data_IF_601790605340
#
_entry.id   IF_601790605340
#
_cell.length_a   1.000
_cell.length_b   1.000
_cell.length_c   1.000
_cell.angle_alpha   90.00
_cell.angle_beta   90.00
_cell.angle_gamma   90.00
#
_symmetry.space_group_name_H-M   'P 1'
#
loop_
_entity.id
_entity.type
_entity.pdbx_description
1 polymer ?
#
# COMPACT_ATOMS: atom_id res chain seq x y z
N UNK A 1 13.97 1.35 7.25
CA UNK A 1 12.24 0.51 6.93
C UNK A 1 12.23 -0.45 7.61
N UNK A 2 11.17 -1.52 7.52
CA UNK A 2 10.63 -2.82 7.52
C UNK A 2 9.22 -3.17 7.14
N UNK A 3 9.21 -4.72 7.40
CA UNK A 3 8.00 -4.78 7.24
C UNK A 3 6.71 -4.52 8.68
N UNK A 4 5.47 -5.00 8.38
CA UNK A 4 4.77 -4.93 9.74
C UNK A 4 5.12 -6.26 9.98
N UNK A 5 5.37 -7.27 9.88
CA UNK A 5 5.61 -8.90 10.32
C UNK A 5 6.50 -8.27 11.33
N UNK A 6 7.73 -7.88 11.09
CA UNK A 6 8.87 -7.71 12.06
C UNK A 6 8.70 -6.68 13.51
N UNK A 7 7.76 -5.43 12.77
CA UNK A 7 7.42 -4.70 14.25
C UNK A 7 6.13 -5.80 15.04
N UNK A 8 5.15 -6.66 14.47
CA UNK A 8 4.60 -7.59 15.01
C UNK A 8 5.17 -8.34 15.79
N UNK A 9 6.19 -9.52 15.51
CA UNK A 9 7.19 -10.02 16.30
C UNK A 9 8.03 -8.95 17.27
N UNK A 10 8.23 -7.82 17.17
CA UNK A 10 8.61 -7.17 18.52
C UNK A 10 7.42 -6.73 19.09
N UNK A 11 6.56 -6.46 18.62
CA UNK A 11 5.05 -6.21 20.04
C UNK A 11 4.87 -7.42 20.63
N UNK A 12 4.93 -8.52 19.82
CA UNK A 12 4.24 -10.04 20.63
C UNK A 12 5.44 -10.28 21.87
N UNK A 13 7.20 -9.86 21.56
CA UNK A 13 7.93 -10.37 22.87
C UNK A 13 8.35 -9.40 23.51
N UNK A 14 7.78 -7.27 23.18
CA UNK A 14 7.69 -6.68 23.82
C UNK A 14 6.71 -5.95 23.99
N UNK A 15 5.10 -6.01 24.06
CA UNK A 15 3.87 -5.51 23.70
C UNK A 15 3.94 -4.40 24.94
N UNK A 16 4.72 -4.01 26.16
CA UNK A 16 4.91 -2.88 26.88
C UNK A 16 5.66 -2.06 26.46
N UNK A 17 6.84 -2.28 25.39
CA UNK A 17 7.82 -1.64 24.66
C UNK A 17 9.29 -1.13 25.62
N UNK A 18 8.96 -1.91 26.55
CA UNK A 18 10.36 -2.21 27.81
C UNK A 18 11.49 -2.23 27.11
N UNK A 19 11.50 -3.11 26.10
CA UNK A 19 12.99 -3.34 25.94
C UNK A 19 13.49 -2.12 24.95
N UNK A 20 12.37 -2.10 24.44
CA UNK A 20 12.64 -0.49 23.38
C UNK A 20 13.20 0.57 24.03
N UNK A 21 12.99 0.68 25.55
CA UNK A 21 13.32 1.94 26.50
C UNK A 21 15.22 1.68 26.58
N UNK A 22 15.55 0.32 26.88
CA UNK A 22 16.92 0.15 27.01
C UNK A 22 17.66 0.89 25.70
N UNK A 23 17.21 1.04 24.79
CA UNK A 23 17.83 1.63 23.56
C UNK A 23 17.93 2.92 23.26
N UNK A 24 18.96 3.53 22.98
CA UNK A 24 18.90 5.09 22.25
C UNK A 24 18.56 5.44 20.52
N UNK A 25 17.30 5.39 20.61
CA UNK A 25 16.93 5.57 19.04
C UNK A 25 16.82 7.21 18.62
N UNK A 26 17.59 8.33 19.54
CA UNK A 26 17.16 9.51 19.42
C UNK A 26 17.57 9.74 17.88
N UNK A 27 18.52 9.14 17.23
CA UNK A 27 18.47 9.65 16.08
C UNK A 27 17.36 8.80 14.63
N UNK A 28 16.66 7.83 15.14
CA UNK A 28 15.39 7.82 14.88
C UNK A 28 14.38 8.92 13.89
N UNK A 29 14.35 9.30 13.05
CA UNK A 29 13.26 10.02 12.49
C UNK A 29 11.86 9.85 12.21
N UNK A 30 11.80 8.59 11.63
CA UNK A 30 10.32 7.70 10.49
C UNK A 30 10.86 6.64 10.76
N UNK A 31 9.58 5.59 11.25
CA UNK A 31 9.34 4.19 10.65
C UNK A 31 8.62 4.44 9.09
N UNK A 32 9.67 3.45 8.21
CA UNK A 32 8.50 3.28 6.95
C UNK A 32 8.01 1.76 7.32
N UNK A 33 6.89 1.44 6.98
CA UNK A 33 6.39 0.44 6.76
C UNK A 33 5.92 -0.42 5.26
N UNK A 34 6.62 -1.38 4.60
CA UNK A 34 6.17 -1.84 3.28
C UNK A 34 6.19 -3.20 3.25
N UNK A 35 5.92 -4.09 1.97
CA UNK A 35 5.61 -4.88 1.72
C UNK A 35 4.22 -6.09 2.27
N UNK A 36 3.23 -5.39 3.03
CA UNK A 36 2.17 -5.84 3.41
C UNK A 36 1.54 -4.72 3.97
N UNK A 37 0.12 -5.08 4.00
CA UNK A 37 -0.62 -4.52 4.78
C UNK A 37 0.03 -3.87 6.19
N UNK A 38 -0.01 -2.56 6.77
CA UNK A 38 0.11 -2.39 8.03
C UNK A 38 -1.21 -2.66 8.55
N UNK A 39 -1.18 -3.41 9.37
CA UNK A 39 -2.57 -3.16 11.08
C UNK A 39 -2.88 -2.17 11.78
N UNK A 40 -3.81 -1.28 12.06
CA UNK A 40 -3.97 -0.22 12.74
C UNK A 40 -3.03 -0.18 14.20
N UNK A 41 -3.63 -1.48 14.68
CA UNK A 41 -3.29 -1.88 15.85
C UNK A 41 -1.58 -1.63 16.27
N UNK A 42 -1.17 -2.43 14.96
CA UNK A 42 0.77 -2.43 14.91
C UNK A 42 1.18 -1.19 14.41
N UNK A 43 0.83 -0.33 14.00
CA UNK A 43 0.83 1.23 13.88
C UNK A 43 0.92 1.86 14.71
N UNK A 44 -0.26 1.94 15.43
CA UNK A 44 -0.54 2.68 16.98
C UNK A 44 0.62 2.20 17.83
N UNK A 45 0.83 0.70 18.25
CA UNK A 45 1.97 0.35 19.03
C UNK A 45 3.17 1.18 18.38
N UNK A 46 3.57 0.86 17.07
CA UNK A 46 4.84 1.63 16.92
C UNK A 46 5.10 2.57 17.22
N UNK A 47 3.89 3.55 16.95
CA UNK A 47 4.28 5.24 17.33
C UNK A 47 3.96 5.59 18.71
N UNK A 48 3.27 4.92 19.42
CA UNK A 48 3.62 4.55 20.95
C UNK A 48 4.68 4.74 21.81
N UNK A 49 5.67 3.78 20.83
CA UNK A 49 6.50 3.11 21.33
C UNK A 49 7.83 3.91 20.80
N UNK A 50 8.45 4.17 19.68
CA UNK A 50 9.44 4.69 19.10
C UNK A 50 9.25 6.67 18.99
N UNK A 51 7.86 6.78 19.70
CA UNK A 51 7.80 7.95 19.28
C UNK A 51 8.02 9.17 18.33
N UNK A 52 8.06 8.24 16.74
CA UNK A 52 8.24 8.76 15.44
C UNK A 52 7.53 8.77 14.68
N UNK A 53 6.88 8.91 13.77
CA UNK A 53 6.01 8.80 12.56
C UNK A 53 6.41 7.43 12.11
N UNK A 54 5.19 6.91 12.06
CA UNK A 54 4.87 5.27 11.16
C UNK A 54 4.56 5.32 9.97
N UNK A 55 4.70 5.21 9.16
CA UNK A 55 4.59 5.66 7.64
C UNK A 55 3.86 4.37 6.85
N UNK A 56 3.27 3.93 6.63
CA UNK A 56 2.81 3.37 5.64
C UNK A 56 3.43 3.47 4.07
N UNK A 57 3.61 2.87 3.30
CA UNK A 57 4.17 3.42 2.25
C UNK A 57 3.75 2.24 1.31
N UNK A 58 2.89 2.30 -0.04
CA UNK A 58 2.95 1.33 -1.18
C UNK A 58 4.04 1.31 -1.77
N UNK A 59 4.55 0.37 -2.57
CA UNK A 59 5.39 0.66 -3.92
C UNK A 59 5.72 -0.99 -4.65
N UNK A 60 6.04 -1.48 -5.58
CA UNK A 60 6.59 -2.25 -6.39
C UNK A 60 7.92 -2.33 -6.50
N UNK A 61 8.46 -3.59 -6.80
CA UNK A 61 10.04 -3.56 -7.31
C UNK A 61 10.33 -2.52 -8.65
N UNK A 62 9.21 -3.04 -9.47
CA UNK A 62 9.08 -2.48 -10.82
C UNK A 62 9.29 -0.16 -11.00
N UNK A 63 8.97 -0.30 -9.88
CA UNK A 63 8.77 1.44 -9.31
C UNK A 63 9.90 2.26 -8.75
N UNK A 64 10.75 0.71 -7.84
CA UNK A 64 11.70 1.55 -7.06
C UNK A 64 11.76 2.60 -5.86
N UNK A 65 10.44 3.05 -5.83
CA UNK A 65 10.17 3.82 -4.85
C UNK A 65 8.56 4.20 -4.20
N UNK A 66 8.26 4.84 -3.25
CA UNK A 66 6.90 4.58 -3.17
C UNK A 66 6.36 5.20 -4.32
N UNK A 67 4.92 4.59 -4.68
CA UNK A 67 4.41 5.10 -5.41
C UNK A 67 3.13 5.83 -4.59
N UNK A 68 2.69 5.76 -3.43
CA UNK A 68 1.63 6.46 -1.82
C UNK A 68 2.90 6.21 -1.18
N UNK A 69 2.26 7.11 -0.33
CA UNK A 69 3.21 7.52 1.30
C UNK A 69 2.61 8.39 1.91
N UNK A 70 2.51 8.60 3.30
CA UNK A 70 2.75 9.91 3.86
C UNK A 70 3.86 11.08 3.23
N UNK A 71 3.64 12.01 2.54
CA UNK A 71 4.80 12.47 1.69
C UNK A 71 5.52 14.21 2.55
N UNK A 72 6.27 13.41 3.77
CA UNK A 72 6.80 13.79 5.34
C UNK A 72 7.65 14.97 4.65
N UNK A 73 8.54 14.95 3.27
CA UNK A 73 9.55 16.23 3.07
C UNK A 73 8.45 17.62 2.75
N UNK A 74 7.13 17.01 1.93
CA UNK A 74 6.62 18.40 1.54
C UNK A 74 5.82 18.81 2.57
N UNK A 75 4.98 18.12 3.15
CA UNK A 75 3.53 18.12 4.08
C UNK A 75 3.47 16.75 5.00
N UNK A 76 3.39 16.86 6.24
CA UNK A 76 2.69 15.78 7.04
C UNK A 76 0.81 15.85 6.77
N UNK A 77 0.10 15.07 6.13
CA UNK A 77 -0.98 14.72 5.97
C UNK A 77 -1.43 13.85 7.04
N UNK A 78 -2.97 13.69 7.48
CA UNK A 78 -3.29 12.81 8.00
C UNK A 78 -3.14 11.29 8.23
N UNK A 79 -2.80 10.45 8.54
CA UNK A 79 -2.56 9.04 8.61
C UNK A 79 -3.92 8.62 9.17
N UNK A 80 -4.11 7.74 7.72
CA UNK A 80 -5.75 6.72 8.16
C UNK A 80 -5.23 5.58 8.05
N UNK A 81 -5.26 4.61 8.97
CA UNK A 81 -5.07 3.20 9.00
C UNK A 81 -5.23 2.46 7.87
N UNK A 82 -4.48 1.74 7.11
CA UNK A 82 -4.91 0.63 6.32
C UNK A 82 -4.44 1.74 5.01
N UNK A 83 -4.09 2.89 4.55
CA UNK A 83 -3.87 3.54 4.02
C UNK A 83 -2.20 4.33 3.79
N UNK A 84 -1.75 3.88 2.44
CA UNK A 84 -0.40 4.35 2.38
C UNK A 84 -0.86 6.03 2.21
N UNK A 85 -1.29 6.63 2.54
CA UNK A 85 -1.74 8.11 2.21
C UNK A 85 -1.90 8.47 0.97
N UNK A 86 -1.45 9.26 0.14
CA UNK A 86 -1.52 9.85 -1.25
C UNK A 86 -0.88 9.40 -2.50
N UNK A 87 -0.50 9.83 -3.15
CA UNK A 87 0.23 8.93 -4.27
C UNK A 87 1.41 10.32 -4.15
N UNK A 88 2.38 9.70 -4.34
CA UNK A 88 4.09 10.70 -4.28
C UNK A 88 4.22 11.59 -6.35
N UNK A 89 4.40 12.24 -5.63
CA UNK A 89 5.15 13.15 -6.61
C UNK A 89 5.87 12.25 -7.73
N UNK A 90 5.52 12.58 -9.09
CA UNK A 90 5.42 11.74 -10.26
C UNK A 90 4.45 10.48 -10.40
N UNK A 91 3.48 9.74 -9.55
CA UNK A 91 2.95 9.51 -9.88
C UNK A 91 1.21 9.63 -9.74
N UNK A 92 0.39 9.64 -11.15
CA UNK A 92 -0.97 9.79 -11.51
C UNK A 92 -1.39 8.36 -11.06
N UNK A 93 -2.53 8.12 -9.70
CA UNK A 93 -2.46 7.07 -9.42
C UNK A 93 -3.95 7.04 -9.51
N UNK A 94 -4.74 6.29 -11.00
CA UNK A 94 -6.01 5.66 -10.71
C UNK A 94 -6.84 4.57 -10.40
N UNK A 95 -7.94 4.34 -10.15
CA UNK A 95 -8.44 3.46 -9.87
C UNK A 95 -9.76 3.08 -11.35
N UNK A 96 -9.59 1.85 -11.79
CA UNK A 96 -9.78 1.60 -12.79
C UNK A 96 -10.84 0.58 -12.95
N UNK A 97 -11.92 0.45 -13.84
CA UNK A 97 -13.11 -0.85 -13.90
C UNK A 97 -12.15 -1.75 -15.03
N UNK A 98 -13.03 -2.58 -15.05
CA UNK A 98 -12.85 -3.56 -16.42
C UNK A 98 -12.46 -2.95 -17.67
N UNK A 99 -13.08 -1.78 -17.94
CA UNK A 99 -13.33 -1.33 -19.52
C UNK A 99 -11.91 -0.59 -19.55
N UNK A 100 -11.15 -0.13 -18.36
CA UNK A 100 -10.39 0.87 -18.36
C UNK A 100 -10.45 2.40 -17.78
N UNK A 101 -11.80 2.59 -17.43
CA UNK A 101 -12.15 4.05 -17.26
C UNK A 101 -12.05 3.69 -15.82
N UNK A 102 -11.61 5.36 -15.41
CA UNK A 102 -11.48 5.94 -14.04
C UNK A 102 -12.88 5.63 -12.87
N UNK A 103 -12.62 4.95 -12.04
CA UNK A 103 -14.35 4.78 -11.15
C UNK A 103 -14.62 5.93 -10.05
N UNK A 104 -15.77 6.48 -9.61
CA UNK A 104 -16.03 7.46 -8.49
C UNK A 104 -14.77 6.67 -7.37
N UNK A 105 -14.69 7.54 -6.21
CA UNK A 105 -14.53 7.54 -4.95
C UNK A 105 -14.72 6.26 -4.37
N UNK A 106 -14.25 5.95 -3.40
CA UNK A 106 -14.88 4.33 -2.68
C UNK A 106 -15.36 3.03 -3.68
N UNK A 107 -15.04 3.19 -4.90
CA UNK A 107 -15.58 1.99 -5.66
C UNK A 107 -14.05 1.45 -6.17
N UNK A 108 -14.47 -0.18 -5.72
CA UNK A 108 -13.25 -0.65 -5.84
C UNK A 108 -13.05 -1.34 -7.44
N UNK A 109 -11.77 -0.91 -6.89
CA UNK A 109 -11.03 -1.31 -9.24
C UNK A 109 -9.64 -1.78 -9.05
N UNK A 110 -9.04 -1.81 -10.39
CA UNK A 110 -7.71 -2.19 -10.71
C UNK A 110 -7.06 -0.40 -10.51
N UNK A 111 -5.80 -0.96 -9.39
CA UNK A 111 -5.24 0.10 -8.96
C UNK A 111 -3.78 0.35 -10.55
N UNK A 112 -4.31 1.37 -11.25
CA UNK A 112 -3.07 1.28 -12.09
C UNK A 112 -2.39 3.30 -12.25
N UNK A 113 -1.46 3.64 -12.94
CA UNK A 113 -0.48 4.31 -12.99
C UNK A 113 -0.83 5.01 -14.09
N UNK A 114 -0.86 6.03 -14.28
CA UNK A 114 -1.15 7.08 -15.72
C UNK A 114 0.01 7.21 -16.34
N UNK A 115 0.58 6.79 -17.55
CA UNK A 115 1.81 7.25 -18.19
C UNK A 115 2.12 8.52 -18.53
N UNK A 116 3.54 9.17 -18.47
CA UNK A 116 4.50 8.66 -18.57
C UNK A 116 4.89 8.50 -16.75
N UNK A 117 5.54 7.38 -16.74
CA UNK A 117 5.95 6.71 -15.49
C UNK A 117 7.56 7.80 -14.69
N UNK A 118 7.36 7.95 -13.21
CA UNK A 118 8.60 9.24 -13.43
C UNK A 118 10.37 8.12 -13.68
N UNK A 119 11.39 9.35 -13.72
CA UNK A 119 12.42 8.25 -13.84
C UNK A 119 12.45 7.40 -12.45
N UNK A 120 13.17 6.27 -12.97
CA UNK A 120 13.59 5.12 -11.94
C UNK A 120 12.82 3.98 -12.14
N UNK A 121 11.65 4.31 -12.95
CA UNK A 121 10.84 3.27 -12.63
C UNK A 121 11.34 1.98 -13.84
N UNK A 122 11.24 0.68 -13.80
CA UNK A 122 11.50 -0.20 -14.72
C UNK A 122 11.01 -0.09 -16.34
N UNK A 123 12.52 0.45 -16.65
CA UNK A 123 12.16 0.67 -18.36
C UNK A 123 11.52 -0.46 -19.20
N UNK A 124 12.10 -1.70 -18.90
CA UNK A 124 11.71 -2.88 -19.08
C UNK A 124 12.27 -4.09 -18.60
N UNK A 125 11.90 -5.14 -19.37
CA UNK A 125 12.27 -6.90 -19.12
C UNK A 125 13.79 -6.96 -20.06
N UNK A 126 14.50 -7.46 -18.88
CA UNK A 126 15.99 -7.86 -20.10
C UNK A 126 15.93 -8.96 -20.86
N UNK A 127 16.19 -8.32 -22.27
CA UNK A 127 15.54 -9.36 -23.76
C UNK A 127 14.31 -10.03 -23.81
N UNK A 128 13.30 -9.36 -23.25
CA UNK A 128 11.86 -9.70 -23.08
C UNK A 128 10.83 -8.43 -23.24
N UNK A 129 11.05 -7.17 -23.84
CA UNK A 129 10.56 -6.34 -24.24
C UNK A 129 8.84 -6.47 -24.23
N UNK A 130 8.68 -7.25 -25.13
CA UNK A 130 7.20 -7.63 -25.36
C UNK A 130 6.35 -8.42 -24.26
N UNK A 131 7.15 -9.46 -23.63
CA UNK A 131 7.10 -9.26 -22.16
C UNK A 131 6.32 -8.15 -20.91
N UNK A 132 7.28 -7.31 -21.07
CA UNK A 132 7.01 -6.35 -20.18
C UNK A 132 5.68 -5.02 -20.81
N UNK A 133 5.63 -5.43 -22.24
CA UNK A 133 4.62 -4.69 -23.10
C UNK A 133 3.46 -5.65 -22.35
N UNK A 134 3.20 -6.68 -22.56
CA UNK A 134 2.17 -7.56 -22.47
C UNK A 134 1.88 -7.78 -21.00
N UNK A 135 2.86 -7.53 -19.91
CA UNK A 135 2.31 -7.82 -18.48
C UNK A 135 1.96 -6.63 -17.88
N UNK A 136 2.33 -5.50 -18.43
CA UNK A 136 2.21 -4.10 -17.57
C UNK A 136 2.08 -2.78 -18.30
N UNK A 137 1.41 -3.09 -19.75
CA UNK A 137 0.82 -2.07 -20.71
C UNK A 137 0.11 -2.32 -21.66
N UNK A 138 -0.75 -3.81 -21.97
CA UNK A 138 -1.28 -3.73 -22.65
C UNK A 138 -3.03 -4.04 -22.56
N UNK A 139 -3.44 -4.40 -21.25
CA UNK A 139 -4.22 -4.43 -20.78
C UNK A 139 -5.34 -3.19 -20.12
N UNK A 140 -4.73 -1.77 -20.01
CA UNK A 140 -5.05 -0.82 -19.88
C UNK A 140 -4.25 0.53 -21.00
N UNK A 141 -4.82 0.50 -21.89
CA UNK A 141 -3.67 2.00 -22.90
C UNK A 141 -3.83 2.92 -22.27
N UNK A 142 -2.56 3.36 -21.94
CA UNK A 142 -2.17 4.85 -21.79
C UNK A 142 -1.93 4.35 -20.13
N UNK A 143 -2.19 3.38 -19.59
CA UNK A 143 -1.54 2.78 -18.04
C UNK A 143 -0.62 2.25 -17.96
N UNK A 144 -0.11 1.92 -16.59
CA UNK A 144 0.83 1.08 -16.32
C UNK A 144 0.22 0.05 -15.50
N UNK A 145 -0.22 -1.25 -15.54
CA UNK A 145 -0.70 -1.89 -14.48
C UNK A 145 0.04 -2.34 -13.27
N UNK A 146 -0.69 -2.36 -11.99
CA UNK A 146 -0.10 -2.36 -11.13
C UNK A 146 -0.26 -3.59 -10.64
N UNK A 147 -1.24 -4.79 -10.76
CA UNK A 147 -1.79 -5.95 -10.73
C UNK A 147 -2.66 -6.05 -9.14
N UNK A 148 -2.09 -4.47 -9.22
CA UNK A 148 -3.00 -4.45 -7.15
C UNK A 148 -4.65 -3.99 -7.17
N UNK A 149 -5.50 -4.41 -6.57
CA UNK A 149 -6.73 -3.92 -6.39
C UNK A 149 -7.00 -2.99 -4.90
N UNK A 150 -8.31 -1.92 -5.07
CA UNK A 150 -8.24 -1.09 -4.33
C UNK A 150 -9.07 -0.10 -4.50
N UNK A 151 -9.27 1.51 -3.83
CA UNK A 151 -9.95 2.98 -4.46
C UNK A 151 -9.41 3.35 -3.78
N UNK A 152 -9.43 4.86 -4.30
CA UNK A 152 -8.87 6.10 -3.57
C UNK A 152 -10.49 6.49 -3.18
N UNK A 153 -10.28 7.31 -1.72
CA UNK A 153 -11.13 8.15 -0.65
C UNK A 153 -11.34 9.59 -1.57
N UNK A 154 -12.73 10.07 -0.87
CA UNK A 154 -12.88 11.61 -1.61
C UNK A 154 -11.61 12.59 -1.58
N UNK A 155 -10.79 12.24 -0.15
CA UNK A 155 -9.95 13.18 -0.03
C UNK A 155 -8.54 13.01 -1.09
N UNK A 156 -8.54 11.88 -2.01
CA UNK A 156 -7.58 11.16 -2.12
C UNK A 156 -6.22 10.35 -1.71
N UNK A 157 -6.82 9.96 -0.65
CA UNK A 157 -6.07 8.83 0.27
C UNK A 157 -6.44 7.08 -0.65
N UNK A 158 -5.61 6.46 -0.74
CA UNK A 158 -5.56 5.21 -1.83
C UNK A 158 -5.56 4.45 -0.54
N UNK A 159 -6.48 3.00 -0.60
CA UNK A 159 -6.77 2.26 0.17
C UNK A 159 -6.55 0.81 -1.06
N UNK A 160 -5.16 -0.15 -0.61
CA UNK A 160 -4.93 -0.85 -1.23
C UNK A 160 -5.37 -2.12 -0.88
N UNK A 161 -6.07 -2.95 -1.42
CA UNK A 161 -6.97 -3.92 -0.40
C UNK A 161 -6.32 -5.58 -0.88
N UNK A 162 -5.27 -5.73 -1.74
CA UNK A 162 -4.93 -6.98 -2.49
C UNK A 162 -4.73 -7.11 -3.72
N UNK A 163 -4.25 -8.58 -4.37
CA UNK A 163 -4.08 -8.39 -5.68
C UNK A 163 -5.36 -8.52 -6.79
N UNK A 164 -5.37 -7.95 -7.89
CA UNK A 164 -6.55 -8.02 -9.12
C UNK A 164 -7.21 -9.33 -8.92
N UNK A 165 -6.06 -10.24 -9.12
CA UNK A 165 -6.42 -11.86 -9.22
C UNK A 165 -7.01 -12.39 -8.04
N UNK A 166 -7.37 -11.93 -6.90
CA UNK A 166 -7.55 -12.45 -5.78
C UNK A 166 -9.13 -11.67 -5.84
N UNK A 167 -9.98 -10.84 -6.51
CA UNK A 167 -11.09 -9.96 -6.38
C UNK A 167 -12.02 -11.30 -6.12
N UNK A 168 -13.03 -10.93 -5.86
CA UNK A 168 -14.03 -12.34 -5.65
C UNK A 168 -15.32 -11.53 -5.89
N UNK A 169 -16.41 -11.91 -6.59
CA UNK A 169 -17.89 -11.41 -6.64
C UNK A 169 -18.40 -12.57 -5.41
N UNK A 170 -19.57 -11.46 -5.15
CA UNK A 170 -20.89 -12.00 -4.28
C UNK A 170 -22.02 -12.85 -5.41
N UNK A 171 -22.50 -13.44 -4.60
CA UNK A 171 -23.50 -13.89 -5.91
C UNK A 171 -24.97 -12.66 -6.31
N UNK A 172 -25.09 -11.71 -5.63
CA UNK A 172 -25.37 -10.01 -6.19
C UNK A 172 -24.63 -9.53 -6.67
N UNK A 173 -23.12 -9.89 -7.51
CA UNK A 173 -22.79 -9.10 -7.85
C UNK A 173 -21.61 -8.30 -7.10
N UNK A 174 -21.78 -8.01 -6.00
CA UNK A 174 -20.94 -7.49 -4.95
C UNK A 174 -19.14 -7.43 -5.61
N UNK A 175 -18.30 -6.73 -5.77
CA UNK A 175 -16.55 -6.99 -5.50
C UNK A 175 -16.38 -6.96 -4.00
N UNK A 176 -15.37 -7.99 -3.71
CA UNK A 176 -14.51 -7.89 -2.10
C UNK A 176 -13.33 -8.45 -2.60
N UNK A 177 -12.32 -8.65 -1.50
CA UNK A 177 -10.77 -8.89 -1.66
C UNK A 177 -11.18 -9.68 -0.46
N UNK A 178 -10.78 -10.96 -0.38
CA UNK A 178 -10.36 -12.15 0.68
C UNK A 178 -10.00 -11.36 1.67
N UNK A 179 -8.43 -10.59 1.63
CA UNK A 179 -7.62 -10.42 2.41
C UNK A 179 -8.41 -9.79 3.44
N UNK A 180 -9.27 -8.70 3.29
CA UNK A 180 -10.22 -7.59 3.77
C UNK A 180 -10.75 -8.98 4.87
N UNK A 181 -11.21 -9.60 4.86
CA UNK A 181 -12.18 -10.61 5.21
C UNK A 181 -11.50 -10.82 6.50
N UNK A 182 -10.10 -11.90 5.81
CA UNK A 182 -9.32 -12.53 6.82
C UNK A 182 -8.62 -11.73 7.73
N UNK A 183 -8.04 -10.18 7.59
CA UNK A 183 -7.76 -9.34 8.37
C UNK A 183 -8.06 -8.84 9.46
N UNK A 184 -9.79 -9.33 9.13
CA UNK A 184 -10.60 -8.61 10.26
C UNK A 184 -11.13 -10.26 11.18
N UNK A 185 -11.29 -11.14 10.51
CA UNK A 185 -11.03 -12.52 11.57
C UNK A 185 -10.16 -12.46 12.59
N UNK A 186 -8.67 -11.89 12.30
CA UNK A 186 -7.89 -12.13 13.01
C UNK A 186 -7.76 -11.43 14.11
N UNK A 187 -8.46 -10.71 14.18
CA UNK A 187 -8.80 -9.76 15.56
C UNK A 187 -10.03 -10.34 16.12
N UNK A 188 -10.41 -11.31 15.68
CA UNK A 188 -11.47 -12.49 16.57
C UNK A 188 -10.35 -13.14 17.83
N UNK A 189 -11.13 -13.64 19.07
CA UNK A 189 -10.77 -13.64 20.19
C UNK A 189 -10.95 -15.21 19.80
N UNK A 190 -11.93 -15.56 19.12
CA UNK A 190 -12.26 -17.47 18.49
C UNK A 190 -11.52 -17.73 17.95
N UNK A 191 -10.53 -17.29 16.38
CA UNK A 191 -9.58 -17.54 15.61
C UNK A 191 -8.52 -17.50 16.07
#
# INVERSE_FOLDING_TARGET
FTAPTAIRAVKREDPKGQLIRDYDLSCLKALFLAGERADPDTVEWAENHLTVPVIDHWWQTETGWAIAANPLGIERLPVKSGSPTVAMPGYDVQVLDEGGQPVAPGTLGAIALKLPLPPGTLPTLWNAENRFRQAYLAHFPGYYETGDAGYLEDDGHLVVLGRVSEVMHTADGERYVPNYIENRLKFSPYI
#
